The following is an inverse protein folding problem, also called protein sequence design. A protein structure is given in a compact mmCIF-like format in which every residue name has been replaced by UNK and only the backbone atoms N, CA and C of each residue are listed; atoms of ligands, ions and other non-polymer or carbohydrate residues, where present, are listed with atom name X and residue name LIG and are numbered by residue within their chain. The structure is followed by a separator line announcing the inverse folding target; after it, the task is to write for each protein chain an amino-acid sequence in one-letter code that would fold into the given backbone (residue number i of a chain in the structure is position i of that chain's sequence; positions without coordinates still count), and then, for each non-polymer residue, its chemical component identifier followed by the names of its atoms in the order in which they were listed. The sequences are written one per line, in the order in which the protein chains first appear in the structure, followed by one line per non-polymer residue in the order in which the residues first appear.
data_IF_610056136180
#
_entry.id   IF_610056136180
#
_cell.length_a   1.000
_cell.length_b   1.000
_cell.length_c   1.000
_cell.angle_alpha   90.00
_cell.angle_beta   90.00
_cell.angle_gamma   90.00
#
_symmetry.space_group_name_H-M   'P 1'
#
loop_
_entity.id
_entity.type
_entity.pdbx_description
1 polymer ?
#
# COMPACT_ATOMS: atom_id res chain seq x y z
N UNK A 1 2.30 -6.14 42.52
CA UNK A 1 1.88 -6.71 41.38
C UNK A 1 1.64 -5.77 40.24
N UNK A 2 2.70 -4.80 39.67
CA UNK A 2 2.07 -3.85 39.18
C UNK A 2 0.93 -4.75 37.51
N UNK A 3 0.60 -4.49 36.87
CA UNK A 3 0.01 -4.89 35.95
C UNK A 3 0.65 -4.21 34.72
N UNK A 4 1.21 -5.07 33.52
CA UNK A 4 1.85 -4.73 32.83
C UNK A 4 1.56 -3.53 31.69
N UNK A 5 1.82 -2.33 31.88
CA UNK A 5 1.69 -1.47 30.85
C UNK A 5 1.11 -1.78 29.58
N UNK A 6 -0.35 -1.44 29.19
CA UNK A 6 0.03 -1.99 27.61
C UNK A 6 0.20 -0.91 26.29
N UNK A 7 1.69 -0.97 26.38
CA UNK A 7 2.45 -0.27 25.20
C UNK A 7 1.33 -0.52 23.79
N UNK A 8 0.91 0.62 23.25
CA UNK A 8 0.41 0.35 22.09
C UNK A 8 1.12 0.01 20.98
N UNK A 9 1.54 -0.97 20.43
CA UNK A 9 2.26 -1.54 19.30
C UNK A 9 1.06 -0.68 18.59
N UNK A 10 2.42 -0.20 17.61
CA UNK A 10 2.24 0.43 16.28
C UNK A 10 1.80 -1.16 15.53
N UNK A 11 0.62 -0.49 14.52
CA UNK A 11 0.22 -1.98 13.47
C UNK A 11 1.40 -2.42 13.02
N UNK A 12 2.24 -3.83 13.21
CA UNK A 12 3.06 -3.93 12.38
C UNK A 12 2.31 -4.58 10.66
N UNK A 13 2.34 -3.86 10.10
CA UNK A 13 2.36 -3.79 8.68
C UNK A 13 3.48 -4.79 7.86
N UNK A 14 3.39 -5.97 7.74
CA UNK A 14 4.25 -6.48 6.82
C UNK A 14 4.87 -5.82 5.84
N UNK A 15 6.33 -5.24 5.65
CA UNK A 15 6.55 -4.35 4.36
C UNK A 15 6.52 -5.00 3.07
N UNK A 16 6.26 -5.95 3.48
CA UNK A 16 6.29 -6.88 1.83
C UNK A 16 4.65 -7.95 2.07
N UNK A 17 3.80 -7.65 0.95
CA UNK A 17 2.57 -8.46 1.03
C UNK A 17 3.27 -9.86 0.35
N UNK A 18 2.96 -10.41 1.45
CA UNK A 18 2.99 -12.25 0.64
C UNK A 18 2.83 -13.29 -0.56
N UNK A 19 1.50 -12.39 -1.00
CA UNK A 19 0.80 -12.84 -1.79
C UNK A 19 0.99 -12.16 -2.90
N UNK A 20 1.29 -10.88 -3.01
CA UNK A 20 2.20 -10.42 -4.17
C UNK A 20 3.38 -10.45 -4.54
N UNK A 21 4.08 -11.08 -3.75
CA UNK A 21 5.40 -12.33 -3.97
C UNK A 21 5.48 -13.18 -4.51
N UNK A 22 4.20 -13.69 -4.10
CA UNK A 22 3.90 -15.08 -4.84
C UNK A 22 3.68 -14.90 -6.37
N UNK A 23 2.44 -14.19 -6.88
CA UNK A 23 1.96 -13.60 -7.78
C UNK A 23 3.21 -13.31 -8.79
N UNK A 24 4.08 -12.15 -8.32
CA UNK A 24 5.26 -11.43 -8.96
C UNK A 24 6.15 -12.75 -9.12
N UNK A 25 6.50 -13.88 -8.43
CA UNK A 25 7.11 -14.93 -8.29
C UNK A 25 6.74 -15.82 -9.79
N UNK A 26 5.53 -16.00 -9.35
CA UNK A 26 5.21 -16.52 -10.30
C UNK A 26 5.06 -16.09 -11.98
N UNK A 27 4.67 -14.84 -11.80
CA UNK A 27 4.85 -14.46 -13.57
C UNK A 27 6.52 -14.41 -13.77
N UNK A 28 7.15 -13.85 -13.19
CA UNK A 28 8.90 -14.58 -13.21
C UNK A 28 9.21 -15.80 -13.57
N UNK A 29 8.68 -16.61 -13.26
CA UNK A 29 8.81 -18.03 -13.64
C UNK A 29 8.62 -18.27 -14.51
N UNK A 30 7.18 -18.05 -15.81
CA UNK A 30 6.50 -17.72 -16.67
C UNK A 30 7.13 -17.15 -17.65
N UNK A 31 7.86 -15.75 -17.17
CA UNK A 31 8.52 -15.02 -18.07
C UNK A 31 9.91 -16.00 -18.38
N UNK A 32 10.38 -16.42 -17.29
CA UNK A 32 11.86 -16.98 -17.89
C UNK A 32 11.23 -18.48 -18.37
N UNK A 33 10.36 -18.76 -18.66
CA UNK A 33 9.44 -20.18 -19.34
C UNK A 33 9.66 -20.10 -20.69
N UNK A 34 9.58 -18.74 -21.10
CA UNK A 34 9.50 -18.33 -22.54
C UNK A 34 10.32 -18.17 -23.35
N UNK A 35 9.95 -19.09 -24.71
CA UNK A 35 11.49 -18.99 -25.78
C UNK A 35 11.65 -17.88 -26.22
N UNK A 36 12.80 -17.24 -26.43
CA UNK A 36 13.87 -16.31 -27.13
C UNK A 36 14.27 -15.41 -26.00
N UNK A 37 14.82 -13.91 -26.95
CA UNK A 37 15.47 -12.81 -25.81
C UNK A 37 14.04 -12.80 -25.34
N UNK A 38 14.38 -11.91 -23.98
CA UNK A 38 13.25 -10.98 -23.52
C UNK A 38 12.42 -9.40 -24.32
N UNK A 39 11.39 -9.67 -24.92
CA UNK A 39 10.84 -8.50 -25.26
C UNK A 39 9.75 -7.55 -24.81
N UNK A 40 9.24 -6.39 -25.18
CA UNK A 40 8.51 -5.33 -24.53
C UNK A 40 6.72 -6.74 -24.72
N UNK A 41 7.10 -6.92 -26.02
CA UNK A 41 5.71 -7.79 -26.26
C UNK A 41 5.61 -9.38 -25.04
N UNK A 42 7.02 -9.96 -24.88
CA UNK A 42 6.92 -11.05 -23.93
C UNK A 42 6.55 -10.37 -22.84
N UNK A 43 7.16 -9.44 -22.06
CA UNK A 43 6.90 -8.38 -20.56
C UNK A 43 5.72 -7.91 -20.63
N UNK A 44 4.32 -7.37 -21.77
CA UNK A 44 3.23 -7.26 -21.78
C UNK A 44 2.17 -8.35 -21.52
N UNK A 45 2.88 -9.93 -21.60
CA UNK A 45 2.30 -10.91 -20.97
C UNK A 45 1.53 -11.20 -19.33
N UNK A 46 2.49 -10.13 -18.77
CA UNK A 46 2.59 -10.71 -17.39
C UNK A 46 2.46 -9.36 -16.69
N UNK A 47 1.02 -8.99 -16.63
CA UNK A 47 0.28 -7.43 -16.38
C UNK A 47 0.66 -7.29 -14.59
N UNK A 48 1.29 -8.03 -13.79
CA UNK A 48 1.94 -8.04 -12.24
C UNK A 48 3.86 -7.68 -12.26
N UNK A 49 4.23 -7.75 -13.35
CA UNK A 49 5.42 -6.95 -13.59
C UNK A 49 5.42 -5.56 -14.16
N UNK A 50 4.19 -5.74 -14.82
CA UNK A 50 4.00 -4.26 -15.43
C UNK A 50 3.59 -3.19 -14.42
N UNK A 51 2.83 -3.09 -13.58
CA UNK A 51 2.27 -3.18 -12.48
C UNK A 51 3.55 -2.92 -11.37
N UNK A 52 4.32 -3.66 -11.52
CA UNK A 52 5.08 -3.33 -9.90
C UNK A 52 6.76 -2.39 -10.66
N UNK A 53 6.64 -2.63 -11.62
CA UNK A 53 7.87 -1.96 -12.77
C UNK A 53 7.34 -0.87 -12.55
N UNK A 54 6.20 -0.31 -13.41
CA UNK A 54 5.99 1.36 -14.13
C UNK A 54 4.29 1.35 -14.11
N UNK A 55 4.15 1.16 -13.23
CA UNK A 55 2.33 1.56 -12.39
C UNK A 55 1.27 1.13 -13.54
N UNK A 56 1.61 0.06 -14.83
CA UNK A 56 0.59 -0.38 -15.30
C UNK A 56 1.52 0.42 -17.04
N UNK A 57 2.24 1.29 -16.88
CA UNK A 57 2.55 1.74 -18.29
C UNK A 57 3.86 0.60 -18.76
N UNK A 58 3.83 0.09 -19.88
CA UNK A 58 4.57 -0.95 -20.14
C UNK A 58 6.09 -0.11 -20.73
N UNK A 59 6.27 0.46 -20.99
CA UNK A 59 7.21 1.41 -21.60
C UNK A 59 8.50 1.29 -20.46
N UNK A 60 7.69 1.68 -19.47
CA UNK A 60 8.31 2.48 -18.27
C UNK A 60 8.53 1.18 -17.21
N UNK A 61 7.67 0.43 -17.33
CA UNK A 61 8.10 -1.12 -16.59
C UNK A 61 8.94 -1.63 -17.22
N UNK A 62 9.30 -1.82 -19.21
CA UNK A 62 9.89 -2.92 -19.25
C UNK A 62 11.32 -2.37 -18.92
N UNK A 63 11.60 -0.90 -19.65
CA UNK A 63 12.93 0.08 -18.99
C UNK A 63 12.92 -0.35 -17.79
N UNK A 64 12.44 -0.18 -16.81
CA UNK A 64 12.56 -0.31 -15.47
C UNK A 64 13.06 -1.51 -15.32
N UNK A 65 12.09 -3.07 -15.58
CA UNK A 65 12.82 -4.19 -15.00
C UNK A 65 14.40 -4.25 -15.84
N UNK A 66 14.17 -4.31 -16.67
CA UNK A 66 15.77 -4.68 -17.01
C UNK A 66 17.12 -3.83 -16.93
N UNK A 67 16.54 -2.73 -16.07
CA UNK A 67 17.73 -1.81 -15.56
C UNK A 67 17.65 -2.73 -14.18
N UNK A 68 16.72 -3.24 -13.58
CA UNK A 68 16.70 -4.01 -12.42
C UNK A 68 17.44 -5.75 -12.71
N UNK A 69 17.19 -5.87 -13.68
CA UNK A 69 18.16 -7.17 -14.00
C UNK A 69 19.63 -7.06 -13.90
N UNK A 70 19.85 -5.98 -14.82
CA UNK A 70 21.33 -5.75 -14.85
C UNK A 70 22.11 -5.36 -13.65
N UNK A 71 21.09 -5.00 -12.34
CA UNK A 71 21.40 -4.70 -11.28
C UNK A 71 21.60 -6.33 -10.57
N UNK A 72 20.70 -6.78 -10.91
CA UNK A 72 21.05 -8.32 -10.16
C UNK A 72 21.93 -9.06 -10.73
N UNK A 73 22.15 -8.81 -12.14
CA UNK A 73 23.19 -9.84 -12.42
C UNK A 73 24.66 -9.48 -11.96
N UNK A 74 24.78 -8.17 -10.67
CA UNK A 74 26.03 -7.72 -9.56
C UNK A 74 25.57 -8.10 -8.48
N UNK A 75 24.59 -9.17 -8.42
CA UNK A 75 24.14 -9.45 -7.05
C UNK A 75 24.30 -10.72 -6.45
N UNK A 76 23.80 -11.07 -5.59
CA UNK A 76 24.02 -12.52 -5.07
C UNK A 76 24.45 -13.39 -6.02
N UNK A 77 24.83 -14.37 -6.10
CA UNK A 77 24.78 -15.52 -7.25
C UNK A 77 22.94 -16.41 -7.43
N UNK A 78 22.50 -16.40 -6.58
CA UNK A 78 21.04 -16.47 -6.95
C UNK A 78 20.33 -15.86 -7.82
N UNK A 79 20.47 -14.35 -7.45
CA UNK A 79 19.50 -13.08 -8.02
C UNK A 79 20.44 -13.29 -9.84
N UNK A 80 21.60 -13.41 -9.49
CA UNK A 80 22.45 -12.99 -10.68
C UNK A 80 22.10 -14.70 -11.74
N UNK A 81 21.83 -15.57 -11.56
CA UNK A 81 21.45 -16.40 -11.81
C UNK A 81 19.93 -16.78 -12.46
N UNK A 82 19.54 -15.92 -11.55
CA UNK A 82 18.31 -15.53 -11.84
C UNK A 82 17.97 -14.85 -13.15
N UNK A 83 18.76 -13.34 -12.69
CA UNK A 83 18.55 -12.44 -13.84
C UNK A 83 18.89 -12.94 -15.07
N UNK A 84 20.30 -13.61 -15.71
CA UNK A 84 21.31 -14.01 -16.59
C UNK A 84 19.70 -14.87 -17.08
N UNK A 85 19.34 -15.92 -16.41
CA UNK A 85 18.65 -16.43 -17.23
C UNK A 85 17.59 -16.35 -17.84
N UNK A 86 17.09 -15.20 -17.63
CA UNK A 86 15.85 -14.27 -18.26
C UNK A 86 16.34 -13.26 -19.48
N UNK A 87 17.46 -12.90 -19.22
CA UNK A 87 17.82 -11.98 -19.71
C UNK A 87 18.85 -12.24 -21.12
N UNK A 88 19.56 -13.96 -21.16
CA UNK A 88 20.41 -13.96 -21.80
C UNK A 88 19.39 -14.03 -23.19
N UNK A 89 20.14 -14.24 -24.22
CA UNK A 89 19.63 -13.82 -25.91
C UNK A 89 19.43 -15.31 -26.49
N UNK A 90 19.68 -16.80 -25.70
CA UNK A 90 19.35 -17.90 -26.20
C UNK A 90 17.98 -17.60 -26.50
N UNK A 91 17.29 -18.92 -27.40
CA UNK A 91 16.54 -19.51 -27.83
C UNK A 91 15.34 -20.09 -27.08
N UNK A 92 15.77 -21.04 -25.87
CA UNK A 92 15.59 -22.25 -24.90
C UNK A 92 15.90 -21.68 -23.76
N UNK A 93 14.93 -22.32 -22.77
CA UNK A 93 15.11 -21.62 -21.13
C UNK A 93 16.70 -22.73 -21.27
N UNK A 94 17.09 -24.10 -21.78
CA UNK A 94 17.96 -24.81 -21.44
C UNK A 94 19.07 -24.40 -21.86
N UNK A 95 19.53 -23.47 -23.32
CA UNK A 95 20.70 -22.81 -23.89
C UNK A 95 20.72 -21.42 -22.89
N UNK A 96 19.88 -20.64 -22.29
CA UNK A 96 20.04 -19.57 -21.31
C UNK A 96 20.65 -20.64 -20.02
N UNK A 97 20.45 -21.53 -19.54
CA UNK A 97 20.48 -21.95 -18.29
C UNK A 97 22.21 -22.18 -18.37
N UNK A 98 22.61 -23.10 -19.72
CA UNK A 98 23.71 -23.33 -19.92
C UNK A 98 25.03 -21.91 -20.58
N UNK A 99 24.17 -20.97 -20.94
CA UNK A 99 24.77 -19.88 -21.16
C UNK A 99 25.51 -19.11 -19.35
N UNK A 100 24.00 -18.87 -18.72
CA UNK A 100 24.12 -18.57 -17.30
C UNK A 100 25.40 -19.72 -16.37
N UNK A 101 25.84 -21.52 -17.01
CA UNK A 101 26.44 -22.20 -15.98
C UNK A 101 28.11 -21.49 -16.45
N UNK A 102 27.87 -21.46 -17.84
CA UNK A 102 29.05 -20.63 -18.66
C UNK A 102 29.54 -19.55 -17.94
N UNK A 103 28.84 -18.68 -17.82
CA UNK A 103 29.19 -17.43 -16.61
C UNK A 103 29.86 -17.45 -15.63
N UNK A 104 29.78 -18.62 -14.40
CA UNK A 104 29.52 -18.87 -13.53
C UNK A 104 31.11 -20.28 -13.43
N UNK A 105 31.77 -20.48 -14.80
CA UNK A 105 32.88 -21.44 -14.72
C UNK A 105 31.97 -22.63 -14.25
N UNK A 106 30.53 -22.71 -14.04
CA UNK A 106 30.36 -24.22 -13.77
C UNK A 106 29.48 -25.01 -14.90
N UNK A 107 29.81 -26.31 -14.70
CA UNK A 107 29.46 -27.58 -15.58
C UNK A 107 27.87 -28.05 -15.45
N UNK A 108 27.31 -27.92 -14.06
CA UNK A 108 26.09 -28.43 -13.75
C UNK A 108 24.78 -27.31 -13.83
N UNK A 109 24.00 -27.18 -15.18
CA UNK A 109 23.01 -26.83 -15.42
C UNK A 109 21.76 -26.93 -14.22
N UNK A 110 22.06 -28.43 -13.46
CA UNK A 110 21.00 -28.33 -12.59
C UNK A 110 21.18 -27.55 -11.11
N UNK A 111 21.98 -27.35 -10.92
CA UNK A 111 22.48 -26.12 -9.66
C UNK A 111 22.70 -24.90 -10.25
N UNK A 112 22.61 -24.19 -11.50
CA UNK A 112 22.11 -23.26 -11.79
C UNK A 112 20.33 -23.11 -11.95
N UNK A 113 19.43 -23.91 -12.27
CA UNK A 113 18.26 -23.95 -12.30
C UNK A 113 17.85 -23.48 -11.34
N UNK A 114 18.67 -24.45 -9.84
CA UNK A 114 18.03 -24.18 -8.54
C UNK A 114 18.55 -22.80 -7.73
N UNK A 115 19.58 -22.17 -8.53
CA UNK A 115 20.26 -21.31 -7.81
C UNK A 115 18.95 -20.07 -8.45
N UNK A 116 18.43 -19.97 -9.84
CA UNK A 116 17.67 -19.39 -10.55
C UNK A 116 16.39 -19.50 -9.50
N UNK A 117 15.94 -20.61 -9.52
CA UNK A 117 14.55 -20.48 -9.31
C UNK A 117 14.45 -19.60 -7.63
N UNK A 118 15.50 -20.07 -6.66
CA UNK A 118 15.46 -18.96 -5.77
C UNK A 118 15.67 -17.92 -5.87
N UNK A 119 16.80 -17.16 -6.98
CA UNK A 119 17.15 -16.01 -7.23
C UNK A 119 15.54 -15.21 -7.79
N UNK A 120 14.94 -16.02 -8.30
CA UNK A 120 13.49 -15.68 -9.14
C UNK A 120 12.95 -15.07 -7.80
N UNK A 121 12.60 -15.71 -6.58
CA UNK A 121 11.98 -15.52 -5.52
C UNK A 121 12.73 -14.39 -4.64
N UNK A 122 13.96 -14.21 -4.52
CA UNK A 122 14.48 -12.88 -4.25
C UNK A 122 14.24 -11.93 -4.94
N UNK A 123 14.12 -11.55 -6.05
CA UNK A 123 13.72 -11.00 -6.88
C UNK A 123 12.46 -10.29 -6.68
N UNK A 124 11.37 -11.62 -6.34
CA UNK A 124 9.72 -11.03 -6.54
C UNK A 124 9.61 -10.30 -5.30
N UNK A 125 10.45 -10.27 -4.31
CA UNK A 125 10.60 -9.94 -3.02
C UNK A 125 10.64 -8.43 -3.08
N UNK A 126 12.33 -8.07 -3.95
CA UNK A 126 12.53 -7.23 -4.06
C UNK A 126 12.05 -6.19 -5.14
N UNK A 127 11.57 -6.65 -5.41
CA UNK A 127 10.35 -6.14 -6.75
C UNK A 127 9.37 -5.38 -5.94
N UNK A 128 8.63 -6.38 -5.46
CA UNK A 128 7.32 -6.05 -4.36
C UNK A 128 8.08 -4.66 -3.02
N UNK A 129 8.71 -5.33 -2.58
CA UNK A 129 9.52 -4.11 -1.72
C UNK A 129 9.73 -2.22 -2.91
N UNK A 130 10.38 -2.73 -3.46
CA UNK A 130 10.27 -1.60 -4.15
C UNK A 130 9.08 -0.93 -4.68
N UNK A 131 8.17 -1.96 -4.86
CA UNK A 131 6.96 -1.26 -5.71
C UNK A 131 6.01 -0.61 -4.27
N UNK A 132 6.37 -1.15 -3.51
CA UNK A 132 5.69 -0.53 -2.07
C UNK A 132 6.28 0.87 -1.77
N UNK A 133 7.54 0.52 -1.49
CA UNK A 133 8.39 2.09 -1.23
C UNK A 133 8.35 3.07 -2.26
N UNK A 134 8.39 2.63 -3.55
CA UNK A 134 8.19 4.04 -4.49
C UNK A 134 6.50 4.53 -4.79
N UNK A 135 5.42 3.52 -3.85
CA UNK A 135 4.02 3.60 -3.88
C UNK A 135 3.33 3.00 -5.35
N UNK A 136 4.30 2.07 -6.00
CA UNK A 136 3.65 2.09 -7.17
C UNK A 136 2.36 1.06 -7.32
N UNK A 137 2.76 0.36 -5.37
CA UNK A 137 1.28 -0.83 -5.55
C UNK A 137 0.19 0.24 -5.04
N UNK A 138 0.33 1.41 -4.43
CA UNK A 138 -0.77 2.39 -4.14
C UNK A 138 -1.10 3.26 -5.05
N UNK A 139 -2.05 2.45 -5.58
CA UNK A 139 -3.63 3.53 -6.77
C UNK A 139 -4.90 3.76 -6.04
N UNK A 140 -4.52 4.05 -5.09
CA UNK A 140 -5.87 4.58 -3.78
C UNK A 140 -5.51 6.15 -4.29
N UNK A 141 -6.79 7.08 -4.35
CA UNK A 141 -6.84 8.32 -4.05
C UNK A 141 -7.98 8.66 -3.01
N UNK A 142 -7.52 9.01 -2.01
CA UNK A 142 -8.56 9.04 -0.51
C UNK A 142 -8.78 10.66 -0.35
N UNK A 143 -9.93 10.92 -0.46
CA UNK A 143 -10.77 12.66 -0.44
C UNK A 143 -11.57 12.35 1.03
N UNK A 144 -10.70 13.16 2.16
CA UNK A 144 -11.34 13.15 3.38
C UNK A 144 -12.20 14.43 3.83
N UNK A 145 -13.51 14.51 4.07
CA UNK A 145 -14.32 15.62 4.27
C UNK A 145 -14.41 15.48 5.36
N UNK A 146 -14.53 16.70 6.89
CA UNK A 146 -15.00 16.34 7.64
C UNK A 146 -16.00 17.69 7.38
N UNK A 147 -17.41 17.24 8.14
CA UNK A 147 -18.71 17.36 7.46
C UNK A 147 -19.80 17.64 8.58
N UNK A 148 -20.70 18.41 8.99
CA UNK A 148 -22.28 18.52 9.77
C UNK A 148 -21.66 19.33 10.67
N UNK A 149 -22.69 19.76 11.16
CA UNK A 149 -23.01 20.58 12.01
C UNK A 149 -22.80 20.32 13.78
N UNK A 150 -22.94 21.28 14.88
CA UNK A 150 -22.98 21.22 16.21
C UNK A 150 -24.17 20.49 16.68
N UNK A 151 -25.51 20.80 15.81
CA UNK A 151 -27.03 20.40 16.21
C UNK A 151 -27.70 19.19 15.53
N UNK A 152 -26.41 18.82 14.35
CA UNK A 152 -26.97 17.30 13.21
C UNK A 152 -25.69 16.09 13.73
N UNK A 153 -24.94 16.57 14.11
CA UNK A 153 -23.82 15.51 14.29
C UNK A 153 -22.93 16.08 13.50
N UNK A 154 -20.99 15.34 13.90
CA UNK A 154 -20.18 15.74 12.82
C UNK A 154 -19.93 14.26 11.99
N UNK A 155 -19.78 14.26 11.06
CA UNK A 155 -19.13 13.08 10.41
C UNK A 155 -17.72 13.31 9.47
N UNK A 156 -17.36 12.32 9.39
CA UNK A 156 -15.73 11.67 8.65
C UNK A 156 -16.35 11.49 7.21
N UNK A 157 -16.60 12.09 5.90
CA UNK A 157 -16.76 11.08 4.40
C UNK A 157 -15.30 10.69 4.37
N UNK A 158 -15.08 9.87 3.50
CA UNK A 158 -14.41 9.47 2.72
C UNK A 158 -14.97 8.99 1.12
N UNK A 159 -14.21 9.59 0.52
CA UNK A 159 -14.30 9.15 -0.94
C UNK A 159 -13.42 8.33 -1.49
N UNK A 160 -12.89 6.76 -1.47
CA UNK A 160 -12.30 6.05 -1.87
C UNK A 160 -12.22 6.20 -3.64
N UNK A 161 -11.17 6.05 -4.31
CA UNK A 161 -10.84 6.03 -5.83
C UNK A 161 -9.95 4.87 -5.66
N UNK A 162 -10.31 3.51 -6.58
CA UNK A 162 -9.54 2.95 -6.86
C UNK A 162 -9.86 1.94 -7.81
N UNK A 163 -9.41 0.81 -9.01
CA UNK A 163 -9.42 0.36 -10.18
C UNK A 163 -10.73 -0.73 -10.04
N UNK A 164 -11.79 -0.67 -10.85
CA UNK A 164 -13.31 -1.46 -10.45
C UNK A 164 -12.71 -3.19 -10.60
N UNK A 165 -11.68 -3.31 -11.55
CA UNK A 165 -11.25 -4.69 -11.53
C UNK A 165 -10.05 -5.36 -10.45
N UNK A 166 -10.17 -5.10 -9.59
CA UNK A 166 -9.35 -5.42 -8.65
C UNK A 166 -10.26 -5.34 -7.29
N UNK A 167 -10.55 -6.64 -6.20
CA UNK A 167 -11.57 -6.88 -5.18
C UNK A 167 -10.76 -5.28 -3.97
N UNK A 168 -11.74 -4.65 -3.63
CA UNK A 168 -12.02 -3.60 -2.54
C UNK A 168 -12.28 -3.89 -1.58
N UNK A 169 -11.41 -3.32 -0.20
CA UNK A 169 -11.11 -3.31 0.93
C UNK A 169 -11.97 -2.04 1.07
N UNK A 170 -13.30 -1.57 2.30
CA UNK A 170 -13.19 -0.20 3.18
C UNK A 170 -11.88 0.30 3.75
N UNK A 171 -11.54 1.42 3.66
CA UNK A 171 -10.65 2.07 4.26
C UNK A 171 -10.46 1.89 5.61
N UNK A 172 -9.35 1.30 6.79
CA UNK A 172 -9.45 1.26 8.15
C UNK A 172 -9.34 2.79 8.96
N UNK A 173 -10.37 2.74 9.86
CA UNK A 173 -11.00 4.10 10.34
C UNK A 173 -10.60 3.24 11.74
N UNK A 174 -9.63 4.06 12.82
CA UNK A 174 -9.68 4.22 14.40
C UNK A 174 -10.08 5.56 14.54
N UNK A 175 -10.65 5.62 15.86
CA UNK A 175 -11.64 6.88 16.24
C UNK A 175 -10.49 7.12 17.87
N UNK A 176 -10.20 7.78 18.16
CA UNK A 176 -9.55 7.99 19.63
C UNK A 176 -10.04 9.17 20.25
N UNK A 177 -10.59 8.78 21.64
CA UNK A 177 -11.36 9.90 22.70
C UNK A 177 -10.55 9.96 23.43
N UNK A 178 -9.76 10.99 23.69
CA UNK A 178 -8.73 11.42 24.58
C UNK A 178 -9.32 11.96 25.68
N UNK A 179 -8.49 11.03 27.13
CA UNK A 179 -8.61 11.53 28.38
C UNK A 179 -7.69 12.26 28.99
N UNK A 180 -6.49 12.27 28.51
CA UNK A 180 -5.71 13.49 28.79
C UNK A 180 -4.41 13.54 27.92
N UNK A 181 -3.28 13.94 28.32
CA UNK A 181 -2.27 14.15 27.01
C UNK A 181 -1.71 13.19 26.52
N UNK A 182 -1.72 11.60 26.55
CA UNK A 182 -1.25 10.56 26.81
C UNK A 182 -2.05 9.30 26.82
N UNK A 183 -3.27 9.39 27.06
CA UNK A 183 -4.06 8.32 27.24
C UNK A 183 -5.44 8.81 26.20
N UNK A 184 -6.15 7.47 25.45
CA UNK A 184 -7.18 7.85 25.30
C UNK A 184 -7.85 6.35 24.57
N UNK A 185 -9.37 6.34 24.63
CA UNK A 185 -9.90 5.22 24.39
C UNK A 185 -10.27 5.12 22.93
N UNK A 186 -10.07 4.30 22.67
CA UNK A 186 -10.38 3.55 21.54
C UNK A 186 -12.58 3.39 21.18
N UNK A 187 -13.30 4.23 20.19
CA UNK A 187 -14.25 4.59 20.01
C UNK A 187 -14.46 3.41 19.05
N UNK A 188 -15.72 2.26 19.27
CA UNK A 188 -16.28 1.43 18.38
C UNK A 188 -17.12 2.51 17.49
N UNK A 189 -16.70 2.69 16.10
CA UNK A 189 -17.97 3.46 15.09
C UNK A 189 -17.69 2.41 14.27
N UNK A 190 -19.12 2.56 13.61
CA UNK A 190 -19.62 1.69 12.55
C UNK A 190 -19.03 2.59 11.24
N UNK A 191 -18.43 1.89 10.60
CA UNK A 191 -18.24 2.07 8.82
C UNK A 191 -19.51 1.67 8.18
N UNK A 192 -19.90 3.11 7.36
CA UNK A 192 -21.50 2.63 6.56
C UNK A 192 -20.93 2.98 4.83
N UNK A 193 -20.82 1.92 3.95
CA UNK A 193 -21.31 3.04 2.58
C UNK A 193 -21.79 3.57 2.17
N UNK A 194 -22.03 4.36 1.30
CA UNK A 194 -23.38 5.51 1.08
C UNK A 194 -23.58 5.08 -0.50
N UNK A 195 -22.83 5.19 -1.16
CA UNK A 195 -22.63 5.23 -3.03
C UNK A 195 -21.68 4.78 -3.32
N UNK A 196 -21.50 4.08 -4.03
CA UNK A 196 -20.34 3.47 -5.33
C UNK A 196 -20.59 3.89 -6.91
N UNK A 197 -19.92 4.66 -7.66
CA UNK A 197 -19.52 5.02 -8.47
C UNK A 197 -18.55 4.30 -9.32
N UNK A 198 -18.89 4.31 -10.85
CA UNK A 198 -17.94 3.42 -11.71
C UNK A 198 -17.71 4.43 -12.44
N UNK A 199 -16.09 4.65 -13.62
CA UNK A 199 -16.17 5.30 -14.44
C UNK A 199 -16.41 4.83 -16.05
N UNK A 200 -17.17 5.90 -16.99
CA UNK A 200 -17.66 4.94 -18.22
C UNK A 200 -16.92 4.14 -18.82
N UNK A 201 -15.64 3.78 -18.95
CA UNK A 201 -14.87 2.74 -18.95
C UNK A 201 -14.92 1.84 -18.68
N UNK A 202 -15.05 1.60 -17.18
CA UNK A 202 -15.29 0.49 -15.93
C UNK A 202 -13.76 0.54 -15.29
N UNK A 203 -12.73 1.43 -15.75
CA UNK A 203 -11.63 1.35 -15.13
C UNK A 203 -11.13 1.86 -13.48
N UNK A 204 -12.41 2.39 -13.42
CA UNK A 204 -12.25 3.07 -11.96
C UNK A 204 -13.54 2.89 -10.84
N UNK A 205 -13.55 2.62 -9.39
CA UNK A 205 -14.64 2.67 -8.65
C UNK A 205 -14.58 4.20 -7.88
N UNK A 206 -15.59 4.45 -7.42
CA UNK A 206 -15.38 5.42 -6.25
C UNK A 206 -16.43 5.06 -5.45
N UNK A 207 -15.68 4.35 -3.94
CA UNK A 207 -16.83 4.69 -2.90
C UNK A 207 -16.57 5.48 -1.75
N UNK A 208 -18.05 5.90 -1.79
CA UNK A 208 -17.69 6.92 -0.61
C UNK A 208 -18.82 6.30 0.92
N UNK A 209 -17.22 6.33 1.69
CA UNK A 209 -17.76 5.87 3.06
C UNK A 209 -17.98 6.86 4.32
N UNK A 210 -18.56 6.45 5.42
CA UNK A 210 -19.14 7.24 6.39
C UNK A 210 -18.73 7.11 7.44
N UNK A 211 -18.07 7.78 8.35
CA UNK A 211 -18.50 7.36 10.36
C UNK A 211 -19.17 8.53 10.65
N UNK A 212 -19.77 8.07 11.34
CA UNK A 212 -20.16 9.37 12.27
C UNK A 212 -19.14 9.65 13.74
N UNK A 213 -19.15 10.79 14.05
CA UNK A 213 -18.51 11.25 15.14
C UNK A 213 -18.85 11.19 16.04
N UNK A 214 -17.97 10.81 17.13
CA UNK A 214 -18.73 11.63 18.82
C UNK A 214 -19.26 13.09 18.93
N UNK A 215 -20.03 13.21 20.00
CA UNK A 215 -20.52 14.44 19.91
C UNK A 215 -19.64 14.75 20.63
N UNK A 216 -19.18 16.25 19.39
CA UNK A 216 -17.66 17.02 20.17
C UNK A 216 -18.42 18.09 20.86
N UNK A 217 -19.69 18.49 21.22
CA UNK A 217 -20.34 19.43 22.32
C UNK A 217 -20.00 18.93 23.40
N UNK A 218 -20.46 17.56 23.55
CA UNK A 218 -20.53 16.86 24.90
C UNK A 218 -18.84 17.11 25.79
N UNK A 219 -18.19 16.12 24.68
CA UNK A 219 -16.55 16.25 24.69
C UNK A 219 -15.43 17.39 25.10
N UNK A 220 -16.48 18.46 24.38
CA UNK A 220 -15.35 20.06 24.54
C UNK A 220 -15.76 20.10 25.43
N UNK A 221 -16.79 20.08 26.11
CA UNK A 221 -17.45 20.51 28.06
C UNK A 221 -16.98 19.63 28.97
N UNK A 222 -16.71 18.69 28.82
CA UNK A 222 -16.54 17.63 29.62
C UNK A 222 -14.76 18.00 29.84
N UNK A 223 -14.75 19.24 30.44
CA UNK A 223 -12.85 19.02 30.67
C UNK A 223 -12.46 18.37 31.93
N UNK A 224 -13.16 18.15 32.80
CA UNK A 224 -12.75 17.49 33.97
C UNK A 224 -12.59 16.07 33.67
N UNK A 225 -13.13 15.28 32.35
CA UNK A 225 -12.58 14.05 32.10
C UNK A 225 -11.36 14.09 31.19
N UNK A 226 -11.11 15.35 30.65
CA UNK A 226 -9.82 15.38 29.81
C UNK A 226 -8.75 15.95 30.46
N UNK A 227 -8.98 16.03 31.65
CA UNK A 227 -7.62 16.34 33.14
C UNK A 227 -7.38 17.26 32.47
N UNK A 228 -7.65 18.67 31.55
CA UNK A 228 -7.19 19.97 31.09
C UNK A 228 -6.52 19.44 29.89
N UNK A 229 -6.39 18.35 29.14
CA UNK A 229 -5.43 18.06 27.40
C UNK A 229 -7.13 19.13 26.40
N UNK A 230 -5.88 19.84 25.74
CA UNK A 230 -6.82 19.96 24.42
C UNK A 230 -7.25 19.36 23.42
N UNK A 231 -6.70 18.24 23.58
CA UNK A 231 -7.48 17.31 22.69
C UNK A 231 -8.24 16.67 22.78
N UNK A 232 -9.22 16.35 21.88
CA UNK A 232 -10.76 15.92 21.89
C UNK A 232 -11.10 14.67 21.46
N UNK A 233 -10.64 14.16 20.09
CA UNK A 233 -10.81 13.37 19.39
C UNK A 233 -9.74 13.31 18.14
N UNK A 234 -8.97 11.93 18.04
CA UNK A 234 -8.13 11.91 16.43
C UNK A 234 -8.80 11.18 16.06
N UNK A 235 -8.98 10.93 14.94
CA UNK A 235 -9.46 10.42 13.72
C UNK A 235 -8.27 9.92 12.95
N UNK A 236 -8.12 8.37 12.76
CA UNK A 236 -6.78 7.79 12.18
C UNK A 236 -7.50 7.36 10.57
N UNK A 237 -7.45 7.21 9.46
CA UNK A 237 -7.65 6.67 8.45
C UNK A 237 -6.54 6.28 7.62
N UNK A 238 -6.60 5.39 7.48
CA UNK A 238 -5.62 4.28 6.70
C UNK A 238 -6.30 3.58 5.46
N UNK A 239 -5.90 4.51 4.09
CA UNK A 239 -5.97 3.69 2.50
C UNK A 239 -5.43 2.06 2.70
N UNK A 240 -6.27 1.75 2.38
CA UNK A 240 -6.05 -0.01 1.87
C UNK A 240 -4.50 -0.50 1.08
N UNK A 241 -4.29 0.43 0.10
CA UNK A 241 -3.16 0.46 -1.07
C UNK A 241 -2.26 1.40 -0.50
N UNK A 242 -1.63 0.93 1.35
CA UNK A 242 -0.47 1.80 2.15
C UNK A 242 0.68 1.32 1.39
N UNK A 243 1.05 2.47 0.87
CA UNK A 243 1.29 3.88 0.92
C UNK A 243 -0.54 4.20 -0.24
N UNK A 244 -1.48 4.90 0.13
CA UNK A 244 -1.73 5.42 -0.01
C UNK A 244 -1.69 6.57 -0.61
N UNK A 245 -1.85 7.22 -1.96
CA UNK A 245 -0.84 7.51 -2.84
C UNK A 245 -1.28 9.60 -2.95
N UNK A 246 -2.11 9.54 -2.43
CA UNK A 246 -2.66 11.24 -2.77
C UNK A 246 -3.95 11.32 -1.90
N UNK A 247 -3.98 12.16 -0.64
CA UNK A 247 -4.68 12.11 0.17
C UNK A 247 -5.19 13.94 0.12
N UNK A 248 -6.54 14.24 -0.06
CA UNK A 248 -7.04 15.11 -0.19
C UNK A 248 -7.58 15.63 0.96
N UNK A 249 -7.78 16.58 1.73
CA UNK A 249 -8.56 17.31 2.98
C UNK A 249 -8.99 18.37 2.36
N UNK A 250 -10.77 18.31 3.38
CA UNK A 250 -11.48 19.45 3.29
C UNK A 250 -12.22 19.34 4.78
N UNK A 251 -12.43 20.62 5.04
CA UNK A 251 -13.21 21.16 6.18
C UNK A 251 -14.26 21.73 5.96
N UNK A 252 -15.62 21.14 5.78
CA UNK A 252 -17.12 21.51 5.87
C UNK A 252 -17.55 21.45 6.80
N UNK A 253 -17.47 21.43 8.08
CA UNK A 253 -18.03 21.02 9.32
C UNK A 253 -17.87 22.53 9.89
N UNK A 254 -19.20 23.16 10.58
CA UNK A 254 -19.11 24.22 11.50
C UNK A 254 -19.09 23.88 12.63
N UNK A 255 -18.13 23.80 13.00
CA UNK A 255 -17.14 23.67 14.40
C UNK A 255 -17.89 23.71 15.78
N UNK A 256 -17.79 23.58 16.78
CA UNK A 256 -17.85 24.17 18.51
C UNK A 256 -17.05 25.30 18.51
N UNK A 257 -18.01 26.60 18.88
CA UNK A 257 -16.81 27.75 19.70
C UNK A 257 -15.55 27.50 20.21
N UNK A 258 -14.90 27.82 20.10
CA UNK A 258 -13.09 27.46 20.27
C UNK A 258 -12.53 26.27 19.89
N UNK A 259 -13.21 25.43 19.08
CA UNK A 259 -12.75 23.89 18.43
C UNK A 259 -12.12 23.62 17.51
N UNK A 260 -10.85 23.98 16.93
CA UNK A 260 -10.45 23.19 15.50
C UNK A 260 -10.37 21.87 14.99
N UNK A 261 -10.02 21.36 13.70
CA UNK A 261 -9.69 20.67 13.28
C UNK A 261 -8.51 20.92 12.66
N UNK A 262 -7.12 19.98 12.94
CA UNK A 262 -6.01 19.68 12.62
C UNK A 262 -5.76 18.29 11.67
N UNK A 263 -4.87 18.21 10.79
CA UNK A 263 -4.54 17.25 9.61
C UNK A 263 -2.95 17.07 9.78
N UNK A 264 -2.92 15.72 9.89
CA UNK A 264 -1.58 15.51 10.17
C UNK A 264 -1.22 14.48 8.95
N UNK A 265 -0.72 14.14 8.15
CA UNK A 265 -0.17 13.19 6.69
C UNK A 265 1.21 12.72 7.24
N UNK A 266 1.07 11.38 7.93
CA UNK A 266 1.82 10.44 7.94
C UNK A 266 2.35 9.28 7.08
N UNK A 267 3.07 9.21 6.19
CA UNK A 267 3.35 8.64 4.99
C UNK A 267 1.85 7.99 4.33
N UNK A 268 0.88 7.67 4.55
CA UNK A 268 -0.11 6.84 3.93
C UNK A 268 -1.51 6.69 4.96
N UNK A 269 -1.49 7.30 6.10
CA UNK A 269 -2.14 7.35 7.01
C UNK A 269 -2.26 9.10 7.08
N UNK A 270 -3.79 9.21 7.31
CA UNK A 270 -4.21 10.82 7.77
C UNK A 270 -4.91 10.95 8.99
N UNK A 271 -4.04 11.63 9.68
CA UNK A 271 -4.85 11.62 11.71
C UNK A 271 -5.50 13.30 11.75
N UNK A 272 -6.84 13.12 11.82
CA UNK A 272 -7.57 14.08 11.98
C UNK A 272 -7.34 14.47 13.55
N UNK A 273 -6.92 15.68 13.97
CA UNK A 273 -7.28 15.91 15.07
C UNK A 273 -8.27 17.05 15.69
N UNK A 274 -8.99 17.11 16.31
CA UNK A 274 -9.94 17.72 16.89
C UNK A 274 -9.57 18.21 18.57
N UNK A 275 -9.01 19.36 18.37
CA UNK A 275 -8.71 20.07 19.93
C UNK A 275 -9.43 21.08 19.80
N UNK A 276 -9.54 21.79 20.94
CA UNK A 276 -9.51 22.83 22.05
C UNK A 276 -8.92 24.07 21.46
N UNK A 277 -8.74 25.49 21.65
CA UNK A 277 -8.10 26.68 21.60
C UNK A 277 -7.64 27.48 22.80
#
# INVERSE_FOLDING_TARGET
MEEPGFVASEPYVPTVDPARVDEAHTALVGLRGLHGQLTMAKFSGYPVLVQLCGEGDLVEAFMAFQRELRRYERGTRFEAAAALSISSDAETVLDRLTMTAEHFDYQDQRTIRRWSDRGLRSIAEDLVAMATVRGRLGRELLTLTLTGTPDHGHCLLMDQMDFANLDSAPPSVTVWLWRDEEQADEASMELTSSHTRQAEDGSYRNTRWRVALPDLRNLVVDKERRRLTDKVVTVAVQGRSAPARTVTWRNEASLPEGVVAEVMVHRTMVMVEVQVL
#
